data_IF_982631645887
#
_entry.id   IF_982631645887
#
_cell.length_a   1.000
_cell.length_b   1.000
_cell.length_c   1.000
_cell.angle_alpha   90.00
_cell.angle_beta   90.00
_cell.angle_gamma   90.00
#
_symmetry.space_group_name_H-M   'P 1'
#
loop_
_entity.id
_entity.type
_entity.pdbx_description
1 polymer ?
#
# COMPACT_ATOMS: atom_id res chain seq x y z
N UNK A 1 36.30 4.34 2.89
CA UNK A 1 35.18 4.30 1.79
C UNK A 1 33.98 4.04 2.65
N UNK A 2 32.86 4.59 2.29
CA UNK A 2 31.64 4.70 2.22
C UNK A 2 30.97 3.30 2.16
N UNK A 3 30.57 2.79 3.56
CA UNK A 3 29.96 1.43 3.21
C UNK A 3 28.43 2.42 2.59
N UNK A 4 27.98 1.88 1.38
CA UNK A 4 26.92 2.22 0.12
C UNK A 4 26.08 1.32 1.18
N UNK A 5 24.66 1.84 2.44
CA UNK A 5 24.14 1.10 2.65
C UNK A 5 22.97 0.79 2.19
N UNK A 6 22.37 -0.06 1.12
CA UNK A 6 21.90 0.15 -0.05
C UNK A 6 20.47 -0.18 0.99
N UNK A 7 19.50 0.89 0.31
CA UNK A 7 17.86 0.70 0.53
C UNK A 7 17.45 0.24 -0.39
N UNK A 8 16.85 -1.48 -0.20
CA UNK A 8 16.35 -2.05 -0.94
C UNK A 8 14.45 -2.06 0.07
N UNK A 9 13.54 -2.15 -1.08
CA UNK A 9 11.89 -2.08 -0.95
C UNK A 9 11.85 -3.77 -1.45
N UNK A 10 11.47 -4.64 -0.09
CA UNK A 10 11.00 -6.01 -0.33
C UNK A 10 9.89 -5.90 -0.27
N UNK A 11 9.18 -6.54 -0.76
CA UNK A 11 7.52 -7.49 -0.62
C UNK A 11 8.21 -8.76 0.96
N UNK A 12 7.61 -8.60 1.47
CA UNK A 12 7.44 -10.17 2.60
C UNK A 12 5.99 -10.56 2.90
N UNK A 13 6.44 -11.62 3.51
CA UNK A 13 4.97 -12.93 3.87
C UNK A 13 4.33 -12.71 2.61
N UNK A 14 4.60 -14.53 2.40
CA UNK A 14 3.62 -14.49 1.40
C UNK A 14 2.80 -16.03 1.66
N UNK A 15 2.20 -15.95 3.37
CA UNK A 15 1.99 -16.92 4.29
C UNK A 15 0.41 -17.47 3.40
N UNK A 16 -0.50 -16.34 2.57
CA UNK A 16 -1.18 -15.94 2.52
C UNK A 16 -1.92 -15.97 0.80
N UNK A 17 -0.31 -16.21 0.14
CA UNK A 17 -0.51 -16.23 -0.98
C UNK A 17 -0.70 -16.96 -2.00
N UNK A 18 -1.74 -16.20 -2.97
CA UNK A 18 -2.20 -17.80 -3.76
C UNK A 18 -1.35 -17.76 -5.01
N UNK A 19 -0.41 -19.60 -5.73
CA UNK A 19 -0.55 -19.71 -7.36
C UNK A 19 -1.53 -19.42 -8.06
N UNK A 20 -1.35 -18.55 -8.68
CA UNK A 20 -1.92 -18.62 -9.68
C UNK A 20 -2.66 -17.65 -10.57
N UNK A 21 -3.62 -17.43 -11.35
CA UNK A 21 -4.06 -16.25 -11.58
C UNK A 21 -5.38 -15.83 -11.37
N UNK A 22 -6.13 -16.77 -10.24
CA UNK A 22 -7.52 -16.49 -9.09
C UNK A 22 -7.17 -16.83 -8.00
N UNK A 23 -7.78 -16.03 -7.14
CA UNK A 23 -8.13 -16.67 -5.87
C UNK A 23 -9.42 -16.52 -5.25
N UNK A 24 -9.95 -17.03 -4.39
CA UNK A 24 -11.16 -17.24 -3.48
C UNK A 24 -10.63 -17.27 -2.00
N UNK A 25 -9.54 -16.85 -1.86
CA UNK A 25 -9.27 -16.81 -0.15
C UNK A 25 -9.36 -15.21 -0.12
N UNK A 26 -10.13 -15.39 1.47
CA UNK A 26 -11.04 -14.42 2.05
C UNK A 26 -10.01 -13.66 3.28
N UNK A 27 -8.66 -14.44 3.78
CA UNK A 27 -7.58 -13.95 4.46
C UNK A 27 -6.87 -12.88 3.91
N UNK A 28 -6.50 -11.73 4.74
CA UNK A 28 -6.19 -11.01 4.67
C UNK A 28 -6.54 -9.76 6.17
N UNK A 29 -5.71 -8.81 5.91
CA UNK A 29 -6.37 -7.48 6.97
C UNK A 29 -7.25 -6.63 6.65
N UNK A 30 -8.33 -6.39 7.06
CA UNK A 30 -9.65 -6.16 6.10
C UNK A 30 -9.79 -4.66 5.45
N UNK A 31 -8.92 -3.36 6.28
CA UNK A 31 -8.54 -2.31 5.96
C UNK A 31 -8.25 -2.14 4.30
N UNK A 32 -7.06 -3.01 4.02
CA UNK A 32 -6.47 -3.12 2.23
C UNK A 32 -7.25 -4.27 2.12
N UNK A 33 -8.27 -4.49 1.83
CA UNK A 33 -9.04 -5.58 1.06
C UNK A 33 -9.84 -4.86 0.05
N UNK A 34 -9.89 -5.56 -1.18
CA UNK A 34 -10.27 -4.48 -2.15
C UNK A 34 -11.71 -5.44 -2.33
N UNK A 35 -13.13 -4.49 -2.91
CA UNK A 35 -14.34 -4.99 -2.53
C UNK A 35 -14.95 -6.33 -3.45
N UNK A 36 -14.05 -6.49 -4.15
CA UNK A 36 -13.69 -7.95 -5.25
C UNK A 36 -13.74 -8.95 -4.14
N UNK A 37 -12.62 -8.85 -3.18
CA UNK A 37 -12.35 -9.96 -2.08
C UNK A 37 -13.49 -9.97 -1.12
N UNK A 38 -14.35 -9.15 -0.90
CA UNK A 38 -15.28 -9.12 -0.12
C UNK A 38 -16.69 -9.85 -0.96
N UNK A 39 -16.82 -9.65 -2.21
CA UNK A 39 -17.85 -10.56 -2.99
C UNK A 39 -17.47 -12.23 -2.53
N UNK A 40 -15.96 -12.57 -2.52
CA UNK A 40 -15.70 -13.88 -2.17
C UNK A 40 -16.37 -14.35 -0.52
N UNK A 41 -16.48 -13.07 0.13
CA UNK A 41 -16.64 -13.95 1.28
C UNK A 41 -18.16 -14.19 1.25
N UNK A 42 -19.11 -13.55 0.45
CA UNK A 42 -20.59 -13.79 0.39
C UNK A 42 -20.56 -15.32 -1.09
N UNK A 43 -20.11 -14.74 -2.12
CA UNK A 43 -20.44 -16.44 -3.11
C UNK A 43 -18.78 -17.09 -3.01
N UNK A 44 -18.86 -17.99 -2.59
CA UNK A 44 -18.10 -19.05 -2.20
C UNK A 44 -17.53 -19.52 -3.94
N UNK A 45 -18.33 -19.48 -4.91
CA UNK A 45 -18.36 -19.57 -6.19
C UNK A 45 -17.03 -17.95 -6.96
N UNK A 46 -17.39 -17.36 -6.57
CA UNK A 46 -17.01 -15.98 -6.87
C UNK A 46 -15.44 -15.98 -6.53
N UNK A 47 -14.39 -15.50 -7.52
CA UNK A 47 -13.48 -15.47 -7.71
C UNK A 47 -12.59 -14.18 -7.85
N UNK A 48 -11.76 -13.31 -7.57
CA UNK A 48 -10.84 -12.02 -7.65
C UNK A 48 -9.77 -12.34 -8.50
N UNK A 49 -8.89 -11.74 -9.40
CA UNK A 49 -7.39 -11.40 -9.45
C UNK A 49 -6.14 -10.85 -9.33
N UNK A 50 -4.91 -10.82 -9.38
CA UNK A 50 -4.58 -9.84 -8.77
C UNK A 50 -4.47 -8.39 -8.99
N UNK A 51 -5.61 -7.82 -9.13
CA UNK A 51 -6.05 -6.57 -8.85
C UNK A 51 -5.82 -6.26 -7.68
N UNK A 52 -6.57 -7.10 -7.00
CA UNK A 52 -6.82 -6.66 -5.91
C UNK A 52 -5.52 -6.25 -4.98
N UNK A 53 -4.60 -6.87 -5.38
CA UNK A 53 -3.02 -5.91 -4.52
C UNK A 53 -3.27 -4.99 -4.93
N UNK A 54 -3.68 -4.58 -5.83
CA UNK A 54 -3.35 -2.69 -6.71
C UNK A 54 -4.51 -2.24 -5.84
N UNK A 55 -5.26 -2.59 -5.02
CA UNK A 55 -6.02 -1.78 -3.89
C UNK A 55 -5.65 -2.01 -2.91
N UNK A 56 -4.97 -2.82 -2.43
CA UNK A 56 -4.20 -2.45 -1.59
C UNK A 56 -2.74 -2.14 -1.55
N UNK A 57 -2.29 -2.00 -2.51
CA UNK A 57 -1.21 -0.79 -2.50
C UNK A 57 -1.46 0.95 -2.51
N UNK A 58 -2.61 0.88 -2.82
CA UNK A 58 -3.48 2.04 -2.57
C UNK A 58 -3.93 2.81 -1.43
N UNK A 59 -4.36 1.58 -0.86
CA UNK A 59 -4.10 1.59 0.73
C UNK A 59 -2.98 1.79 1.69
N UNK A 60 -1.98 1.08 0.76
CA UNK A 60 -0.34 1.52 1.48
C UNK A 60 0.07 2.55 1.42
N UNK A 61 -0.64 3.35 0.19
CA UNK A 61 -0.18 4.68 -0.34
C UNK A 61 -0.44 5.64 0.74
N UNK A 62 -1.55 5.40 0.83
CA UNK A 62 -2.81 6.57 1.30
C UNK A 62 -2.07 6.26 3.43
N UNK A 63 -1.81 5.04 3.43
CA UNK A 63 -0.86 4.87 4.74
C UNK A 63 0.62 5.68 5.04
N UNK A 64 1.03 5.15 4.19
CA UNK A 64 2.68 6.23 3.90
C UNK A 64 2.99 7.41 3.82
N UNK A 65 1.72 7.90 3.30
CA UNK A 65 1.28 9.25 3.00
C UNK A 65 0.76 10.09 4.47
N UNK A 66 -0.46 9.55 5.15
CA UNK A 66 -0.76 9.90 6.09
C UNK A 66 -0.72 9.70 7.36
N UNK A 67 0.18 8.45 7.70
CA UNK A 67 0.75 7.82 8.76
C UNK A 67 -0.17 6.87 8.91
N UNK A 68 -1.73 6.58 8.97
CA UNK A 68 -2.20 5.40 9.46
C UNK A 68 -3.22 4.88 7.66
N UNK A 69 -3.40 3.81 7.95
CA UNK A 69 -4.29 3.34 6.87
C UNK A 69 -6.18 4.01 7.03
N UNK A 70 -6.94 4.25 6.05
CA UNK A 70 -8.42 4.82 6.07
C UNK A 70 -9.12 3.27 7.02
N UNK A 71 -10.02 4.06 8.11
CA UNK A 71 -11.22 3.32 8.79
C UNK A 71 -10.45 2.67 9.64
N UNK A 72 -9.03 2.74 10.63
CA UNK A 72 -8.17 1.50 11.75
C UNK A 72 -9.07 1.66 13.07
N UNK A 73 -9.63 2.87 12.74
CA UNK A 73 -10.98 3.19 14.43
C UNK A 73 -12.35 2.48 13.86
N UNK A 74 -12.64 1.77 13.16
CA UNK A 74 -13.50 1.24 12.43
C UNK A 74 -14.00 -0.09 13.06
N UNK A 75 -15.06 -0.78 13.04
CA UNK A 75 -15.69 -2.17 12.81
C UNK A 75 -15.91 -2.54 11.52
N UNK A 76 -15.42 -4.01 11.61
CA UNK A 76 -15.34 -4.66 10.12
C UNK A 76 -16.56 -4.92 9.43
N UNK A 77 -17.29 -4.85 10.26
CA UNK A 77 -18.97 -4.67 9.57
C UNK A 77 -19.03 -2.87 8.54
N UNK A 78 -18.44 -1.95 9.81
CA UNK A 78 -18.65 -0.57 9.09
C UNK A 78 -17.57 -0.22 8.37
N UNK A 79 -16.19 -1.37 8.47
CA UNK A 79 -15.42 -1.17 7.07
C UNK A 79 -16.19 -1.62 5.63
N UNK A 80 -16.58 -3.00 6.24
CA UNK A 80 -17.20 -3.64 4.61
C UNK A 80 -18.17 -2.48 4.16
N UNK A 81 -19.17 -1.88 5.03
CA UNK A 81 -19.58 -1.12 4.57
C UNK A 81 -19.59 0.07 3.93
N UNK A 82 -18.06 0.49 4.10
CA UNK A 82 -17.61 1.68 3.76
C UNK A 82 -16.75 1.47 2.35
N UNK A 83 -16.49 -0.04 2.42
CA UNK A 83 -15.44 -0.45 1.26
C UNK A 83 -16.80 -0.85 0.25
N UNK A 84 -17.83 -1.23 0.54
CA UNK A 84 -18.96 -1.83 -0.71
C UNK A 84 -19.79 -0.63 -0.95
N UNK A 85 -20.05 0.42 -0.45
CA UNK A 85 -20.75 1.77 -0.48
C UNK A 85 -20.72 2.70 -0.71
N UNK A 86 -19.61 3.09 -0.07
CA UNK A 86 -19.11 4.62 -0.18
C UNK A 86 -17.98 4.53 -0.94
N UNK A 87 -17.82 6.19 -1.61
CA UNK A 87 -16.68 6.18 -2.44
C UNK A 87 -15.43 5.68 -1.83
N UNK A 88 -14.77 5.37 -3.07
CA UNK A 88 -13.20 4.94 -2.58
C UNK A 88 -12.71 6.03 -1.53
N UNK A 89 -11.68 5.71 -0.36
CA UNK A 89 -11.06 6.70 0.26
C UNK A 89 -10.20 7.35 -0.59
N UNK A 90 -9.83 8.80 -0.10
CA UNK A 90 -8.98 9.26 -1.07
C UNK A 90 -7.88 10.13 0.28
N UNK A 91 -6.88 10.40 -0.58
CA UNK A 91 -5.73 11.35 0.58
C UNK A 91 -6.44 12.73 0.99
N UNK A 92 -6.47 12.93 2.42
CA UNK A 92 -7.16 13.80 3.11
C UNK A 92 -6.68 15.15 3.04
N UNK A 93 -5.60 14.91 2.77
CA UNK A 93 -4.32 16.90 2.57
C UNK A 93 -4.74 17.25 1.44
N UNK A 94 -4.36 18.31 1.46
CA UNK A 94 -4.50 19.64 0.20
C UNK A 94 -3.12 19.29 -0.02
N UNK A 95 -2.21 19.47 0.72
CA UNK A 95 -0.89 19.57 0.08
C UNK A 95 -0.17 18.11 -0.92
N UNK A 96 -1.08 17.15 -0.79
CA UNK A 96 -0.40 16.04 -1.69
C UNK A 96 -0.63 16.60 -3.04
N UNK A 97 0.16 16.20 -3.99
CA UNK A 97 0.64 16.46 -5.49
C UNK A 97 -0.95 15.91 -5.95
N UNK A 98 -1.01 16.55 -7.40
CA UNK A 98 -2.26 16.37 -7.87
C UNK A 98 -1.91 14.83 -8.85
N UNK A 99 -1.08 14.66 -8.98
CA UNK A 99 -0.16 13.34 -9.65
C UNK A 99 0.07 12.34 -8.60
N UNK A 100 -0.30 12.71 -7.12
CA UNK A 100 0.06 11.38 -6.38
C UNK A 100 -1.43 11.28 -6.32
N UNK A 101 -2.59 12.05 -5.79
CA UNK A 101 -3.41 11.62 -5.80
C UNK A 101 -4.27 10.99 -6.84
N UNK A 102 -3.85 11.56 -8.44
CA UNK A 102 -4.39 10.75 -9.54
C UNK A 102 -3.92 9.24 -9.55
N UNK A 103 -2.58 8.84 -8.78
CA UNK A 103 -1.94 8.01 -9.04
C UNK A 103 -2.75 6.56 -7.61
N UNK A 104 -3.32 7.13 -6.55
CA UNK A 104 -4.48 6.67 -5.51
C UNK A 104 -5.70 6.33 -6.24
N UNK A 105 -6.03 7.51 -7.14
CA UNK A 105 -7.43 7.32 -7.55
C UNK A 105 -7.45 6.13 -8.62
N UNK A 106 -6.47 5.90 -9.47
CA UNK A 106 -6.80 4.89 -9.70
C UNK A 106 -6.17 3.34 -9.43
N UNK A 107 -4.82 3.58 -8.64
CA UNK A 107 -5.28 1.91 -7.82
C UNK A 107 -6.63 1.86 -6.88
N UNK A 108 -7.72 2.58 -6.10
CA UNK A 108 -8.84 2.37 -5.80
C UNK A 108 -9.81 2.75 -6.59
N UNK A 109 -10.18 2.32 -7.82
CA UNK A 109 -11.20 2.24 -8.76
C UNK A 109 -11.49 0.72 -8.12
N UNK A 110 -12.78 0.81 -7.78
CA UNK A 110 -13.61 0.17 -7.32
C UNK A 110 -14.14 -1.15 -8.31
N UNK A 111 -13.81 -1.11 -9.76
CA UNK A 111 -14.47 -1.92 -11.05
C UNK A 111 -13.16 -2.51 -11.14
N UNK A 112 -12.77 -3.47 -10.70
CA UNK A 112 -11.40 -4.54 -10.77
C UNK A 112 -11.30 -4.35 -12.66
N UNK A 113 -12.35 -4.55 -13.27
CA UNK A 113 -12.22 -4.24 -14.71
C UNK A 113 -11.60 -3.22 -15.74
N UNK A 114 -11.79 -1.83 -14.86
CA UNK A 114 -11.31 -0.68 -14.85
C UNK A 114 -9.68 -0.18 -14.35
N UNK A 115 -9.63 -1.01 -13.18
CA UNK A 115 -8.71 -0.74 -12.22
C UNK A 115 -7.28 -1.32 -12.92
N UNK A 116 -5.91 -0.49 -13.17
CA UNK A 116 -5.26 -1.20 -13.96
C UNK A 116 -4.16 -2.33 -13.15
N UNK A 117 -3.57 -2.98 -14.18
CA UNK A 117 -2.52 -3.73 -13.55
C UNK A 117 -1.11 -2.84 -13.32
N UNK A 118 -0.72 -3.72 -12.00
CA UNK A 118 0.73 -3.15 -11.65
C UNK A 118 1.31 -2.71 -12.64
N UNK A 119 2.02 -3.76 -13.73
CA UNK A 119 2.67 -3.34 -15.06
C UNK A 119 2.31 -2.06 -15.56
N UNK A 120 1.08 -1.82 -15.74
CA UNK A 120 0.11 -0.85 -16.48
C UNK A 120 0.75 0.71 -15.05
N UNK A 121 0.72 0.84 -13.86
CA UNK A 121 0.79 1.72 -13.11
C UNK A 121 2.24 2.13 -13.00
N UNK A 122 3.41 0.99 -13.85
CA UNK A 122 4.29 1.13 -13.81
C UNK A 122 4.51 2.81 -14.87
N UNK A 123 3.92 3.14 -15.55
CA UNK A 123 4.07 4.34 -16.67
C UNK A 123 3.30 5.25 -15.87
N UNK A 124 2.68 4.95 -14.88
CA UNK A 124 1.76 6.25 -14.03
C UNK A 124 2.98 7.41 -14.07
N UNK A 125 2.62 8.81 -14.37
CA UNK A 125 3.74 9.78 -14.22
C UNK A 125 3.79 9.88 -12.58
N UNK A 126 2.88 9.42 -11.72
CA UNK A 126 3.56 9.38 -10.25
C UNK A 126 4.63 8.92 -10.19
N UNK A 127 4.95 7.41 -10.68
CA UNK A 127 6.06 6.37 -10.37
C UNK A 127 7.01 6.79 -11.42
N UNK A 128 6.79 7.17 -12.83
CA UNK A 128 7.99 7.90 -13.94
C UNK A 128 8.60 9.14 -13.28
N UNK A 129 7.92 10.28 -12.87
CA UNK A 129 8.53 11.34 -12.52
C UNK A 129 9.24 10.78 -11.15
N UNK A 130 8.95 10.19 -10.20
CA UNK A 130 10.12 10.17 -9.34
C UNK A 130 11.10 9.46 -9.25
N UNK A 131 11.19 8.34 -10.71
CA UNK A 131 12.49 7.78 -10.50
C UNK A 131 13.61 8.51 -11.14
N UNK A 132 13.26 9.41 -11.61
CA UNK A 132 15.04 10.80 -11.39
C UNK A 132 15.34 11.29 -10.31
N UNK A 133 14.32 10.83 -8.84
CA UNK A 133 15.05 11.24 -7.94
C UNK A 133 15.27 9.94 -6.86
N UNK A 134 15.65 8.94 -7.37
CA UNK A 134 15.51 7.63 -6.81
C UNK A 134 16.70 7.91 -5.98
N UNK A 135 17.91 8.26 -6.60
CA UNK A 135 18.80 7.95 -5.47
C UNK A 135 18.96 9.78 -4.16
N UNK A 136 18.40 10.59 -4.60
CA UNK A 136 18.21 11.28 -2.86
C UNK A 136 17.59 10.47 -2.65
N UNK A 137 16.33 9.82 -2.77
CA UNK A 137 15.52 9.19 -1.97
C UNK A 137 16.43 8.17 -1.25
N UNK A 138 16.68 7.52 -2.01
CA UNK A 138 17.61 6.07 -1.78
C UNK A 138 18.84 6.61 -0.18
N UNK A 139 19.49 8.01 -0.47
CA UNK A 139 20.39 8.37 0.51
C UNK A 139 19.47 8.62 1.54
N UNK A 140 18.46 9.65 1.48
CA UNK A 140 17.70 9.97 2.57
C UNK A 140 16.89 9.12 3.36
N UNK A 141 16.47 8.14 2.85
CA UNK A 141 15.78 6.56 3.64
C UNK A 141 17.21 5.92 4.30
N UNK A 142 18.55 6.02 3.78
CA UNK A 142 19.45 5.57 4.33
C UNK A 142 19.97 6.13 5.24
N UNK A 143 20.43 7.61 5.38
CA UNK A 143 20.17 8.71 6.44
C UNK A 143 19.33 8.13 7.39
N UNK A 144 18.25 8.36 7.54
CA UNK A 144 16.42 8.12 8.85
C UNK A 144 17.07 6.30 9.08
N UNK A 145 17.75 5.87 8.59
CA UNK A 145 17.52 4.42 8.83
C UNK A 145 18.56 4.21 10.11
N UNK A 146 19.96 5.32 9.76
CA UNK A 146 20.94 5.54 10.28
C UNK A 146 20.95 5.68 11.55
N UNK A 147 20.49 7.40 11.32
CA UNK A 147 19.68 7.90 12.38
C UNK A 147 18.99 6.89 13.58
N UNK A 148 18.12 5.81 13.35
CA UNK A 148 17.04 5.44 14.18
C UNK A 148 17.96 4.35 14.82
N UNK A 149 18.91 3.55 14.28
CA UNK A 149 19.87 3.14 14.89
C UNK A 149 20.77 3.29 15.77
N UNK A 150 21.32 4.72 15.67
CA UNK A 150 22.14 5.26 16.66
C UNK A 150 21.45 6.10 18.10
N UNK A 151 20.13 6.40 17.71
CA UNK A 151 18.93 6.68 18.80
C UNK A 151 18.79 5.23 20.13
N UNK A 152 18.85 4.39 19.13
CA UNK A 152 18.58 3.14 19.74
C UNK A 152 20.10 2.64 20.71
N UNK A 153 20.91 2.62 19.78
CA UNK A 153 22.26 2.28 20.47
C UNK A 153 22.80 2.96 21.79
N UNK A 154 22.31 4.62 21.46
CA UNK A 154 22.65 5.45 22.76
C UNK A 154 21.06 5.63 24.06
N UNK A 155 20.25 4.55 24.02
CA UNK A 155 19.19 3.99 24.50
C UNK A 155 19.63 3.35 25.54
N UNK A 156 20.51 1.88 25.03
CA UNK A 156 21.12 1.01 25.51
C UNK A 156 22.33 1.29 26.47
N UNK A 157 23.24 2.14 26.02
CA UNK A 157 24.42 2.60 26.80
C UNK A 157 23.86 3.12 27.97
N UNK A 158 22.78 4.15 28.07
CA UNK A 158 22.49 4.84 28.97
C UNK A 158 21.62 4.32 30.10
N UNK A 159 20.76 2.78 29.56
CA UNK A 159 20.65 1.61 30.54
C UNK A 159 20.97 0.56 31.41
N UNK A 160 22.36 0.95 31.20
CA UNK A 160 23.47 0.15 31.78
C UNK A 160 24.15 1.30 32.81
#
# INVERSE_FOLDING_TARGET
MYNSCLSYIISVDFGLATVGSKSNSTAGTINWMAPEVFACIEDSTAQYDFKADVWSLGITAIEMAEGCAPYMELSDTEIYTKIMHDPSPGLTWEEWSVIFNSFVDHCLCKDPSRRPSAEQLLSHPFITYNSYHMDDVKNRIAQHIQKGKAIHSNSFINAI
#
